data_IF_780897098134
#
_entry.id   IF_780897098134
#
_cell.length_a   1.000
_cell.length_b   1.000
_cell.length_c   1.000
_cell.angle_alpha   90.00
_cell.angle_beta   90.00
_cell.angle_gamma   90.00
#
_symmetry.space_group_name_H-M   'P 1'
#
loop_
_entity.id
_entity.type
_entity.pdbx_description
1 polymer ?
#
# COMPACT_ATOMS: atom_id res chain seq x y z
N UNK A 1 11.79 32.97 51.38
CA UNK A 1 10.05 32.41 50.91
C UNK A 1 9.71 32.33 49.37
N UNK A 2 9.06 31.51 49.31
CA UNK A 2 8.41 30.98 47.65
C UNK A 2 8.95 30.74 46.39
N UNK A 3 9.35 29.75 46.27
CA UNK A 3 8.76 29.53 44.84
C UNK A 3 8.00 27.98 44.52
N UNK A 4 6.95 27.90 44.93
CA UNK A 4 6.47 26.57 44.49
C UNK A 4 5.94 26.97 43.10
N UNK A 5 6.07 26.07 41.91
CA UNK A 5 5.76 25.84 40.89
C UNK A 5 4.50 24.89 40.60
N UNK A 6 3.09 25.65 40.71
CA UNK A 6 2.52 24.59 40.39
C UNK A 6 2.19 24.11 38.64
N UNK A 7 2.55 22.28 38.64
CA UNK A 7 2.39 22.05 37.37
C UNK A 7 0.88 21.75 37.20
N UNK A 8 0.49 22.43 36.32
CA UNK A 8 -1.16 22.01 35.99
C UNK A 8 -1.37 20.92 34.74
N UNK A 9 -1.44 19.76 35.68
CA UNK A 9 -2.34 18.73 34.81
C UNK A 9 -3.46 19.07 33.87
N UNK A 10 -3.12 19.39 32.58
CA UNK A 10 -4.49 19.35 31.75
C UNK A 10 -5.15 18.13 31.37
N UNK A 11 -6.21 17.94 32.39
CA UNK A 11 -6.98 16.91 31.79
C UNK A 11 -7.49 17.14 30.55
N UNK A 12 -7.43 16.14 29.71
CA UNK A 12 -8.02 16.21 28.34
C UNK A 12 -9.14 14.84 28.94
N UNK A 13 -10.40 15.21 29.16
CA UNK A 13 -11.86 14.21 29.10
C UNK A 13 -12.05 14.00 27.72
N UNK A 14 -12.00 13.10 26.90
CA UNK A 14 -13.02 12.07 25.86
C UNK A 14 -13.68 11.29 26.15
N UNK A 15 -14.84 11.26 25.74
CA UNK A 15 -15.82 10.16 25.96
C UNK A 15 -15.91 9.30 24.98
N UNK A 16 -15.89 8.01 24.56
CA UNK A 16 -15.48 7.01 23.91
C UNK A 16 -17.04 7.02 23.62
N UNK A 17 -17.49 6.68 22.24
CA UNK A 17 -18.43 5.84 22.00
C UNK A 17 -17.79 4.90 20.03
N UNK A 18 -17.14 4.23 20.21
CA UNK A 18 -17.24 3.01 18.79
C UNK A 18 -15.91 3.24 17.74
N UNK A 19 -14.65 3.02 18.14
CA UNK A 19 -13.45 3.16 17.54
C UNK A 19 -12.14 2.98 18.32
N UNK A 20 -11.74 1.96 18.32
CA UNK A 20 -9.89 2.35 19.21
C UNK A 20 -9.37 2.95 18.52
N UNK A 21 -9.10 4.34 18.94
CA UNK A 21 -8.15 5.52 18.45
C UNK A 21 -6.93 5.21 19.39
N UNK A 22 -5.81 4.63 19.16
CA UNK A 22 -4.39 4.63 18.76
C UNK A 22 -3.88 5.97 19.30
N UNK A 23 -4.52 6.29 20.69
CA UNK A 23 -3.36 8.06 20.87
C UNK A 23 -2.02 7.80 21.17
N UNK A 24 -0.91 7.27 21.08
CA UNK A 24 0.49 7.38 21.35
C UNK A 24 0.43 9.10 22.36
N UNK A 25 1.30 9.13 23.84
CA UNK A 25 1.07 9.45 24.15
C UNK A 25 2.95 10.25 23.83
N UNK A 26 3.25 11.48 24.07
CA UNK A 26 4.38 11.49 23.49
C UNK A 26 5.24 11.36 25.06
N UNK A 27 6.84 10.71 24.44
CA UNK A 27 7.14 9.93 25.55
C UNK A 27 8.38 11.31 25.94
N UNK A 28 8.36 12.16 27.19
CA UNK A 28 9.13 12.95 27.84
C UNK A 28 10.53 12.14 28.24
N UNK A 29 11.16 11.76 27.68
CA UNK A 29 12.56 11.58 28.51
C UNK A 29 13.62 13.04 28.82
N UNK A 30 13.75 13.20 30.38
CA UNK A 30 14.57 14.45 31.04
C UNK A 30 16.03 14.07 30.80
N UNK A 31 17.02 14.60 29.90
CA UNK A 31 18.47 14.16 30.49
C UNK A 31 18.46 15.54 31.08
N UNK A 32 20.01 14.82 32.01
CA UNK A 32 20.44 15.88 33.22
C UNK A 32 21.20 17.21 32.96
N UNK A 33 21.03 17.70 31.87
CA UNK A 33 20.94 19.32 31.27
C UNK A 33 19.84 19.81 31.00
N UNK A 34 18.60 19.71 31.23
CA UNK A 34 17.20 20.49 31.22
C UNK A 34 17.64 20.98 29.53
N UNK A 35 17.75 20.54 28.59
CA UNK A 35 17.12 20.09 27.26
C UNK A 35 16.33 19.71 26.79
N UNK A 36 15.25 19.45 27.12
CA UNK A 36 13.90 19.18 26.46
C UNK A 36 14.15 18.45 24.82
N UNK A 37 14.49 17.32 24.53
CA UNK A 37 14.74 17.04 22.94
C UNK A 37 12.97 16.61 23.27
N UNK A 38 12.61 17.28 21.87
CA UNK A 38 11.17 16.85 21.32
C UNK A 38 11.63 15.65 20.95
N UNK A 39 10.99 14.37 21.25
CA UNK A 39 11.31 13.36 20.44
C UNK A 39 10.54 13.29 19.02
N UNK A 40 11.39 12.79 17.98
CA UNK A 40 11.47 12.80 16.62
C UNK A 40 9.90 12.45 16.34
N UNK A 41 8.70 13.07 16.44
CA UNK A 41 7.41 12.78 15.91
C UNK A 41 7.39 12.27 14.42
N UNK A 42 7.44 11.12 14.49
CA UNK A 42 6.93 10.33 13.43
C UNK A 42 5.88 10.50 12.90
N UNK A 43 5.71 10.52 11.26
CA UNK A 43 4.66 10.15 10.60
C UNK A 43 3.76 9.94 11.32
N UNK A 44 2.40 10.28 11.23
CA UNK A 44 0.97 9.13 10.84
C UNK A 44 0.32 8.89 9.93
N UNK A 45 0.43 7.81 10.08
CA UNK A 45 -0.50 6.71 8.80
C UNK A 45 -1.62 6.19 9.25
N UNK A 46 -2.57 6.75 8.47
CA UNK A 46 -4.44 7.02 8.71
C UNK A 46 -4.39 6.26 7.33
N UNK A 47 -5.26 4.59 7.87
CA UNK A 47 -5.55 4.39 6.26
C UNK A 47 -6.88 4.35 6.07
N UNK A 48 -7.41 5.14 5.14
CA UNK A 48 -8.76 5.62 4.36
C UNK A 48 -9.79 4.47 4.30
N UNK A 49 -10.50 4.50 4.14
CA UNK A 49 -11.92 3.20 3.94
C UNK A 49 -11.32 2.33 2.79
N UNK A 50 -11.45 1.06 3.03
CA UNK A 50 -11.05 -0.29 2.13
C UNK A 50 -12.19 -0.03 1.34
N UNK A 51 -11.74 -0.20 0.11
CA UNK A 51 -12.42 -0.29 -1.67
C UNK A 51 -12.17 -1.82 -2.14
N UNK A 52 -13.59 -2.09 -1.84
CA UNK A 52 -13.23 -3.64 -2.66
C UNK A 52 -14.02 -3.72 -4.32
N UNK A 53 -13.72 -4.24 -4.90
CA UNK A 53 -14.51 -4.32 -6.20
C UNK A 53 -14.48 -5.36 -6.98
N UNK A 54 -15.01 -5.90 -7.98
CA UNK A 54 -15.18 -6.92 -9.05
C UNK A 54 -15.66 -6.65 -10.29
N UNK A 55 -15.56 -7.29 -11.13
CA UNK A 55 -16.14 -7.42 -12.54
C UNK A 55 -17.00 -8.88 -12.74
N UNK A 56 -17.04 -9.66 -11.31
CA UNK A 56 -17.50 -11.07 -11.52
C UNK A 56 -19.01 -10.90 -10.62
N UNK A 57 -19.67 -11.73 -9.86
CA UNK A 57 -20.44 -11.72 -9.36
C UNK A 57 -20.16 -11.04 -7.89
N UNK A 58 -20.93 -10.43 -7.26
CA UNK A 58 -20.41 -10.17 -5.80
C UNK A 58 -19.72 -11.09 -4.59
N UNK A 59 -20.29 -12.68 -5.03
CA UNK A 59 -19.34 -13.31 -4.32
C UNK A 59 -17.37 -12.87 -4.12
N UNK A 60 -17.09 -12.67 -5.59
CA UNK A 60 -15.79 -12.54 -5.57
C UNK A 60 -15.28 -11.25 -5.28
N UNK A 61 -16.16 -10.19 -4.68
CA UNK A 61 -15.97 -8.97 -4.42
C UNK A 61 -14.70 -8.66 -3.56
N UNK A 62 -14.83 -9.50 -2.20
CA UNK A 62 -14.01 -9.74 -0.99
C UNK A 62 -12.91 -10.10 -1.19
N UNK A 63 -12.27 -10.93 -2.92
CA UNK A 63 -11.42 -11.57 -2.65
C UNK A 63 -9.95 -11.22 -2.42
N UNK A 64 -9.74 -9.71 -2.55
CA UNK A 64 -8.92 -9.05 -1.95
C UNK A 64 -9.18 -7.98 -0.83
N UNK A 65 -7.78 -8.08 0.33
CA UNK A 65 -8.32 -6.84 1.19
C UNK A 65 -6.58 -6.34 1.30
N UNK A 66 -6.85 -5.13 1.72
CA UNK A 66 -5.49 -4.15 1.91
C UNK A 66 -5.59 -3.61 3.49
N UNK A 67 -4.59 -4.62 4.85
CA UNK A 67 -4.91 -4.08 5.91
C UNK A 67 -3.99 -4.37 6.71
N UNK A 68 -3.27 -4.06 8.21
CA UNK A 68 -3.32 -4.09 8.76
C UNK A 68 -1.65 -3.31 8.90
N UNK A 69 -1.62 -1.97 8.98
CA UNK A 69 -0.51 -1.17 8.87
C UNK A 69 0.36 -0.79 9.76
N UNK A 70 1.47 -0.47 10.06
CA UNK A 70 2.53 -0.83 10.57
C UNK A 70 3.59 0.61 10.37
N UNK A 71 4.33 1.22 11.56
CA UNK A 71 5.58 2.03 10.94
C UNK A 71 6.52 1.07 10.54
N UNK A 72 6.99 1.23 9.26
CA UNK A 72 8.68 0.18 9.01
C UNK A 72 9.53 0.65 10.19
N UNK A 73 10.95 0.64 9.36
CA UNK A 73 12.06 0.58 10.08
C UNK A 73 12.45 2.17 10.59
N UNK A 74 12.54 2.73 9.75
CA UNK A 74 12.85 4.28 9.45
C UNK A 74 11.53 5.12 9.94
N UNK A 75 11.23 5.89 10.13
CA UNK A 75 10.06 7.03 10.36
C UNK A 75 10.07 7.82 8.93
N UNK A 76 10.25 7.73 7.83
CA UNK A 76 9.23 7.66 6.58
C UNK A 76 9.16 6.23 6.46
N UNK A 77 9.19 5.26 6.88
CA UNK A 77 8.88 3.78 6.09
C UNK A 77 7.66 2.84 6.80
N UNK A 78 6.65 2.83 6.09
CA UNK A 78 5.43 1.82 6.69
C UNK A 78 5.52 0.75 5.84
N UNK A 79 4.74 -0.26 7.06
CA UNK A 79 4.59 -1.68 6.83
C UNK A 79 2.97 -2.10 6.03
N UNK A 80 2.36 -2.61 5.25
CA UNK A 80 1.06 -3.08 5.31
C UNK A 80 0.36 -4.70 5.00
N UNK A 81 -0.43 -5.28 4.76
CA UNK A 81 -0.94 -6.37 4.11
C UNK A 81 -1.62 -6.89 2.91
N UNK A 82 -1.13 -7.37 2.32
CA UNK A 82 -2.39 -7.57 1.14
C UNK A 82 -2.78 -8.91 1.30
N UNK A 83 -4.03 -9.57 1.18
CA UNK A 83 -4.57 -10.44 1.37
C UNK A 83 -5.13 -10.87 -0.16
N UNK A 84 -4.88 -12.28 -0.84
CA UNK A 84 -5.59 -12.94 -1.74
C UNK A 84 -6.54 -14.16 -1.00
N UNK A 85 -7.61 -14.09 -1.61
CA UNK A 85 -8.40 -15.34 -0.81
C UNK A 85 -8.66 -15.92 -2.92
N UNK A 86 -7.78 -16.79 -2.80
CA UNK A 86 -7.81 -17.52 -3.89
C UNK A 86 -8.81 -19.28 -3.91
N UNK A 87 -9.95 -19.10 -2.58
CA UNK A 87 -10.71 -19.95 -2.29
C UNK A 87 -11.97 -20.67 -3.71
N UNK A 88 -12.19 -19.53 -4.10
CA UNK A 88 -13.02 -20.30 -5.17
C UNK A 88 -12.86 -19.54 -6.67
N UNK A 89 -10.88 -19.21 -7.13
CA UNK A 89 -10.83 -18.97 -8.19
C UNK A 89 -10.31 -19.68 -8.90
N UNK A 90 -10.19 -21.47 -8.80
CA UNK A 90 -9.38 -22.36 -9.35
C UNK A 90 -8.28 -22.16 -9.82
N UNK A 91 -7.02 -21.46 -8.77
CA UNK A 91 -6.13 -21.24 -9.86
C UNK A 91 -5.17 -22.73 -9.52
N UNK A 92 -5.98 -23.75 -8.85
CA UNK A 92 -5.04 -25.20 -8.96
C UNK A 92 -5.03 -25.69 -10.15
N UNK A 93 -5.91 -25.48 -11.05
CA UNK A 93 -5.89 -25.62 -12.66
C UNK A 93 -5.78 -24.21 -13.77
N UNK A 94 -6.97 -23.32 -13.31
CA UNK A 94 -6.39 -21.94 -13.69
C UNK A 94 -5.43 -21.36 -13.68
N UNK A 95 -5.23 -20.46 -14.67
CA UNK A 95 -4.08 -19.29 -14.56
C UNK A 95 -4.55 -18.35 -14.30
N UNK A 96 -3.66 -17.84 -12.59
CA UNK A 96 -4.23 -16.60 -11.96
C UNK A 96 -2.99 -15.72 -12.00
N UNK A 97 -3.38 -14.64 -11.60
CA UNK A 97 -2.20 -13.58 -11.29
C UNK A 97 -2.60 -12.59 -10.43
N UNK A 98 -1.59 -12.28 -9.46
CA UNK A 98 -2.29 -11.17 -8.18
C UNK A 98 -0.96 -10.00 -9.07
N UNK A 99 -1.52 -8.45 -8.84
CA UNK A 99 -1.07 -7.14 -9.08
C UNK A 99 -0.58 -6.49 -7.57
N UNK A 100 0.49 -5.76 -7.71
CA UNK A 100 0.41 -4.42 -6.71
C UNK A 100 0.73 -3.39 -7.14
N UNK A 101 -0.05 -2.64 -6.72
CA UNK A 101 0.53 -0.77 -7.67
C UNK A 101 0.61 -0.07 -6.49
N UNK A 102 1.67 1.05 -6.65
CA UNK A 102 2.68 1.42 -5.95
C UNK A 102 2.09 2.67 -6.31
N UNK A 103 1.66 3.70 -5.35
CA UNK A 103 1.68 5.22 -6.12
C UNK A 103 3.28 5.84 -5.86
N UNK A 104 2.69 6.73 -6.93
CA UNK A 104 4.15 7.83 -7.12
C UNK A 104 4.27 8.73 -5.88
N UNK A 105 5.76 8.85 -5.10
CA UNK A 105 6.21 8.99 -4.30
C UNK A 105 6.37 8.14 -3.28
N UNK A 106 6.29 6.77 -3.75
CA UNK A 106 6.79 6.01 -2.59
C UNK A 106 7.73 5.00 -3.14
N UNK A 107 8.70 4.04 -3.10
CA UNK A 107 9.56 3.23 -2.82
C UNK A 107 9.66 1.89 -2.29
N UNK A 108 9.28 1.12 -2.95
CA UNK A 108 8.81 -0.31 -2.56
C UNK A 108 10.36 -0.97 -2.08
N UNK A 109 10.32 -1.26 -0.61
CA UNK A 109 11.81 -2.07 -0.22
C UNK A 109 11.75 -3.45 0.01
N UNK A 110 10.91 -3.82 0.36
CA UNK A 110 9.85 -5.49 0.99
C UNK A 110 8.51 -5.99 -0.11
N UNK A 111 8.44 -6.90 -0.33
CA UNK A 111 7.32 -7.61 -0.75
C UNK A 111 7.72 -9.17 -0.16
N UNK A 112 7.44 -9.64 0.94
CA UNK A 112 7.48 -10.76 1.51
C UNK A 112 6.05 -11.61 1.61
N UNK A 113 6.52 -12.55 0.74
CA UNK A 113 5.13 -13.98 1.15
C UNK A 113 5.20 -14.64 2.64
N UNK A 114 4.03 -14.38 3.23
CA UNK A 114 4.17 -14.47 4.34
C UNK A 114 3.87 -16.20 4.72
N UNK A 115 3.72 -16.59 3.70
CA UNK A 115 3.53 -18.09 3.68
C UNK A 115 4.62 -18.77 3.67
N UNK A 116 5.64 -18.59 3.08
CA UNK A 116 7.03 -18.81 2.86
C UNK A 116 8.25 -18.09 3.63
N UNK A 117 8.05 -16.65 3.85
CA UNK A 117 9.08 -15.74 4.72
C UNK A 117 10.31 -15.14 3.72
N UNK A 118 9.60 -15.54 2.51
CA UNK A 118 10.44 -15.21 1.31
C UNK A 118 10.32 -13.83 1.24
N UNK A 119 11.14 -12.70 0.94
CA UNK A 119 11.41 -11.65 0.42
C UNK A 119 11.41 -11.57 -1.56
N UNK A 120 10.73 -11.70 -2.12
CA UNK A 120 9.81 -11.86 -3.52
C UNK A 120 10.50 -10.53 -4.43
N UNK A 121 11.16 -9.16 -3.49
CA UNK A 121 11.18 -8.23 -4.36
C UNK A 121 12.09 -8.18 -5.47
N UNK A 122 13.23 -9.43 -5.28
CA UNK A 122 14.49 -9.13 -5.34
C UNK A 122 14.28 -9.99 -6.96
N UNK A 123 13.31 -11.12 -7.21
CA UNK A 123 12.67 -11.49 -8.05
C UNK A 123 12.34 -10.22 -9.40
N UNK A 124 12.02 -9.06 -9.16
CA UNK A 124 11.21 -8.59 -10.13
C UNK A 124 12.40 -7.84 -11.06
N UNK A 125 12.08 -7.53 -12.27
CA UNK A 125 12.73 -6.72 -13.06
C UNK A 125 13.09 -5.34 -12.36
N UNK A 126 14.50 -4.79 -12.94
CA UNK A 126 14.65 -3.43 -12.55
C UNK A 126 14.50 -2.63 -13.71
N UNK A 127 14.37 -2.84 -14.69
CA UNK A 127 14.00 -2.17 -16.07
C UNK A 127 12.85 -2.71 -16.42
N UNK A 128 11.71 -2.08 -17.10
CA UNK A 128 11.04 -2.61 -18.10
C UNK A 128 11.22 -3.32 -18.83
N UNK A 129 12.10 -2.93 -20.27
CA UNK A 129 12.60 -3.82 -21.26
C UNK A 129 14.01 -4.53 -20.54
N UNK A 130 13.94 -5.28 -19.08
CA UNK A 130 14.74 -6.34 -19.51
C UNK A 130 14.33 -7.79 -20.06
N UNK A 131 15.09 -8.26 -20.51
CA UNK A 131 14.72 -10.08 -21.07
C UNK A 131 13.65 -10.62 -19.88
N UNK A 132 14.26 -10.91 -18.70
CA UNK A 132 13.34 -11.01 -17.52
C UNK A 132 11.88 -10.08 -17.24
N UNK A 133 11.80 -9.53 -18.28
CA UNK A 133 10.24 -8.88 -17.75
C UNK A 133 9.39 -9.37 -18.99
N UNK A 134 9.35 -9.89 -19.57
CA UNK A 134 8.61 -11.11 -20.46
C UNK A 134 7.81 -11.96 -20.19
N UNK A 135 6.32 -11.78 -21.29
CA UNK A 135 5.42 -12.42 -20.71
C UNK A 135 4.93 -13.99 -20.27
N UNK A 136 6.18 -14.19 -20.36
CA UNK A 136 6.48 -16.20 -19.74
C UNK A 136 7.06 -16.11 -18.66
N UNK A 137 7.73 -15.05 -17.84
CA UNK A 137 8.04 -14.79 -16.47
C UNK A 137 7.19 -14.52 -15.69
N UNK A 138 7.62 -15.52 -14.70
CA UNK A 138 6.70 -15.10 -13.37
C UNK A 138 6.62 -14.32 -12.53
N UNK A 139 7.76 -12.84 -11.90
CA UNK A 139 7.75 -11.70 -11.81
C UNK A 139 7.89 -10.55 -12.87
N UNK A 140 7.08 -9.84 -12.94
CA UNK A 140 6.79 -8.81 -13.77
C UNK A 140 6.97 -7.45 -13.01
N UNK A 141 7.44 -6.45 -13.82
CA UNK A 141 7.59 -5.04 -13.20
C UNK A 141 7.14 -4.26 -14.54
N UNK A 142 6.08 -3.22 -14.13
CA UNK A 142 5.60 -2.55 -14.92
C UNK A 142 6.08 -0.62 -14.11
N UNK A 143 6.89 0.10 -15.23
CA UNK A 143 6.87 1.24 -14.65
C UNK A 143 6.41 2.39 -15.79
N UNK A 144 5.63 3.52 -14.50
CA UNK A 144 5.16 4.38 -15.30
C UNK A 144 6.33 5.18 -16.04
N UNK A 145 6.17 6.12 -17.44
CA UNK A 145 7.34 7.19 -17.85
C UNK A 145 8.25 6.34 -18.52
N UNK A 146 8.77 5.09 -18.33
CA UNK A 146 9.30 4.64 -18.87
C UNK A 146 8.85 3.87 -20.51
N UNK A 147 9.93 3.87 -21.44
CA UNK A 147 9.79 3.42 -22.78
C UNK A 147 9.24 2.16 -22.74
N UNK A 148 8.41 1.48 -23.23
CA UNK A 148 8.08 0.55 -23.26
C UNK A 148 7.59 -0.46 -24.82
N UNK A 149 8.18 -1.57 -24.32
CA UNK A 149 7.15 -2.25 -25.67
C UNK A 149 6.37 -3.81 -25.40
N UNK A 150 5.38 -3.73 -26.64
CA UNK A 150 4.68 -4.95 -26.81
C UNK A 150 3.37 -4.40 -25.09
N UNK A 151 3.82 -5.63 -24.14
CA UNK A 151 2.91 -6.01 -23.29
C UNK A 151 3.49 -4.93 -21.89
N UNK A 152 4.11 -4.95 -21.98
CA UNK A 152 5.14 -4.46 -20.71
C UNK A 152 4.72 -2.99 -20.27
N UNK A 153 3.65 -1.89 -21.27
CA UNK A 153 3.44 -0.52 -21.02
C UNK A 153 2.31 -0.72 -19.54
N UNK A 154 2.98 0.24 -18.83
CA UNK A 154 2.26 0.61 -17.80
C UNK A 154 0.84 0.79 -17.72
N UNK A 155 0.09 1.50 -18.57
CA UNK A 155 -0.93 1.86 -18.91
C UNK A 155 -2.20 0.97 -19.09
N UNK A 156 -1.18 0.06 -20.11
CA UNK A 156 -2.08 -1.54 -20.89
C UNK A 156 -1.95 -2.23 -19.82
N UNK A 157 -1.01 -2.14 -18.51
CA UNK A 157 -0.78 -3.74 -17.79
C UNK A 157 -2.11 -2.73 -17.03
N UNK A 158 -1.95 -1.47 -16.35
CA UNK A 158 -3.28 -1.04 -15.84
C UNK A 158 -4.66 -1.72 -16.64
N UNK A 159 -5.59 -1.51 -17.69
CA UNK A 159 -6.05 -1.96 -18.59
C UNK A 159 -6.18 -3.54 -18.34
N UNK A 160 -5.00 -3.96 -18.26
CA UNK A 160 -6.12 -5.20 -18.14
C UNK A 160 -5.91 -5.73 -16.81
N UNK A 161 -5.99 -5.05 -15.43
CA UNK A 161 -5.91 -4.98 -14.21
C UNK A 161 -6.53 -4.99 -13.55
N UNK A 162 -6.22 -3.39 -12.75
CA UNK A 162 -7.08 -2.39 -12.18
C UNK A 162 -8.56 -1.66 -12.90
N UNK A 163 -7.99 -1.61 -14.27
CA UNK A 163 -8.82 -0.97 -14.72
C UNK A 163 -10.24 -1.94 -16.20
N UNK A 164 -10.10 -3.31 -15.39
CA UNK A 164 -10.99 -4.39 -15.41
C UNK A 164 -11.92 -4.52 -14.30
N UNK A 165 -12.26 -3.74 -13.11
CA UNK A 165 -13.20 -4.23 -12.02
C UNK A 165 -12.83 -2.39 -11.18
N UNK A 166 -12.16 -1.65 -11.58
CA UNK A 166 -12.24 -0.01 -11.05
C UNK A 166 -13.52 0.74 -11.24
N UNK A 167 -13.49 1.29 -10.47
CA UNK A 167 -14.66 2.11 -9.68
C UNK A 167 -14.00 3.67 -9.75
N UNK A 168 -15.35 4.97 -10.10
CA UNK A 168 -15.10 6.07 -10.37
C UNK A 168 -13.63 6.80 -9.06
N UNK A 169 -13.50 6.72 -8.29
CA UNK A 169 -12.54 6.96 -7.08
C UNK A 169 -11.22 6.60 -7.64
N UNK A 170 -10.74 4.52 -7.75
CA UNK A 170 -9.47 4.33 -8.21
C UNK A 170 -8.62 5.40 -9.53
N UNK A 171 -10.49 5.79 -10.18
CA UNK A 171 -10.30 6.33 -11.60
C UNK A 171 -9.91 7.37 -11.54
N UNK A 172 -10.29 8.01 -10.59
CA UNK A 172 -10.03 9.51 -10.07
C UNK A 172 -7.98 9.20 -9.90
N UNK A 173 -7.91 8.61 -8.84
CA UNK A 173 -6.30 8.45 -8.77
C UNK A 173 -5.35 8.28 -10.08
N UNK A 174 -6.39 7.38 -10.75
CA UNK A 174 -5.17 6.86 -12.23
C UNK A 174 -5.31 8.25 -12.89
N UNK A 175 -6.30 9.16 -13.14
CA UNK A 175 -6.13 10.36 -13.69
C UNK A 175 -5.33 11.56 -13.07
N UNK A 176 -5.09 11.47 -11.59
CA UNK A 176 -4.82 12.02 -11.19
C UNK A 176 -3.16 12.28 -11.37
N UNK A 177 -2.51 10.83 -11.71
CA UNK A 177 -1.30 10.29 -11.81
C UNK A 177 -0.83 9.73 -10.71
N UNK A 178 -1.67 9.41 -9.89
CA UNK A 178 -1.28 8.89 -8.38
C UNK A 178 -0.08 7.26 -8.68
N UNK A 179 0.12 6.86 -9.15
CA UNK A 179 0.53 5.32 -9.80
C UNK A 179 2.00 5.68 -10.43
N UNK A 180 2.97 4.76 -9.96
CA UNK A 180 3.86 4.83 -10.51
C UNK A 180 4.74 3.35 -11.23
N UNK A 181 4.15 2.64 -10.12
CA UNK A 181 4.51 1.23 -10.23
C UNK A 181 3.62 0.37 -10.36
N UNK A 182 3.71 -1.00 -11.33
CA UNK A 182 2.91 -2.39 -10.75
C UNK A 182 3.38 -3.28 -11.01
N UNK A 183 3.95 -4.54 -9.96
CA UNK A 183 4.76 -5.48 -9.41
C UNK A 183 3.28 -6.59 -9.76
N UNK A 184 3.50 -7.69 -10.49
CA UNK A 184 2.69 -8.72 -11.19
C UNK A 184 3.40 -9.80 -11.04
N UNK A 185 3.11 -11.00 -10.61
CA UNK A 185 3.00 -12.35 -9.91
C UNK A 185 2.37 -13.19 -10.57
N UNK A 186 2.67 -14.11 -11.73
CA UNK A 186 2.13 -14.74 -12.43
C UNK A 186 1.72 -16.16 -12.31
N UNK A 187 0.97 -16.75 -12.25
CA UNK A 187 -0.08 -18.18 -12.07
C UNK A 187 0.49 -18.29 -10.82
N UNK A 188 -0.27 -18.02 -9.48
CA UNK A 188 0.05 -17.99 -7.89
C UNK A 188 -1.02 -19.55 -7.53
N UNK A 189 -0.59 -20.38 -8.01
CA UNK A 189 -0.72 -22.12 -7.85
C UNK A 189 -0.62 -22.97 -6.64
N UNK A 190 -2.38 -22.04 -5.65
CA UNK A 190 -2.49 -22.55 -4.46
C UNK A 190 -4.31 -22.51 -4.67
N UNK A 191 -4.91 -22.88 -3.44
CA UNK A 191 -6.30 -22.44 -3.47
C UNK A 191 -6.25 -22.28 -1.99
N UNK A 192 -6.93 -21.32 -1.73
CA UNK A 192 -7.16 -20.65 -0.44
C UNK A 192 -6.36 -19.14 -0.22
N UNK A 193 -6.76 -18.36 1.08
CA UNK A 193 -6.23 -17.49 1.51
C UNK A 193 -4.31 -17.18 1.25
N UNK A 194 -3.97 -16.07 0.54
CA UNK A 194 -2.43 -15.79 1.11
C UNK A 194 -1.88 -14.52 1.13
N UNK A 195 -0.93 -14.24 2.23
CA UNK A 195 -0.47 -12.54 2.63
C UNK A 195 0.59 -12.20 2.06
N UNK A 196 0.41 -11.12 1.60
CA UNK A 196 1.51 -10.55 1.32
C UNK A 196 1.99 -9.57 2.51
N UNK A 197 3.37 -9.02 2.41
CA UNK A 197 3.65 -8.05 3.81
C UNK A 197 4.56 -7.08 2.54
N UNK A 198 3.98 -5.74 2.12
CA UNK A 198 5.27 -4.68 1.57
C UNK A 198 5.98 -4.03 2.72
N UNK A 199 6.50 -3.41 2.41
CA UNK A 199 7.13 -2.23 3.17
C UNK A 199 7.76 -1.48 2.15
N UNK A 200 6.92 -0.05 2.25
CA UNK A 200 7.61 0.94 1.52
C UNK A 200 8.00 2.44 1.98
N UNK A 201 9.40 3.07 1.19
CA UNK A 201 10.04 4.20 1.74
C UNK A 201 9.17 5.54 1.57
N UNK A 202 8.28 6.29 2.13
CA UNK A 202 8.37 7.68 1.29
C UNK A 202 9.07 8.34 0.95
N UNK A 203 9.36 9.03 -0.51
CA UNK A 203 10.08 9.43 -1.13
C UNK A 203 9.77 11.43 -1.38
N UNK A 204 8.26 11.21 -1.01
CA UNK A 204 7.76 12.78 -1.61
C UNK A 204 6.87 12.81 -0.24
N UNK A 205 7.69 13.84 0.60
CA UNK A 205 7.03 14.28 1.76
C UNK A 205 6.42 15.95 1.51
N UNK A 206 5.97 16.05 0.77
CA UNK A 206 5.15 17.12 -0.12
C UNK A 206 3.50 16.48 -0.05
N UNK A 207 3.57 15.33 -0.39
CA UNK A 207 2.40 14.47 -0.58
C UNK A 207 1.60 13.69 1.10
N UNK A 208 0.36 14.27 1.11
CA UNK A 208 -0.33 13.74 2.45
C UNK A 208 -1.05 12.68 2.29
N UNK A 209 -1.14 11.66 0.88
CA UNK A 209 -2.20 10.60 0.07
C UNK A 209 -1.60 10.03 -0.67
N UNK A 210 -1.52 8.68 -0.37
CA UNK A 210 -1.19 7.48 -0.66
C UNK A 210 -1.74 6.51 -1.70
N UNK A 211 -2.59 6.26 -2.43
CA UNK A 211 -3.36 5.06 -3.10
C UNK A 211 -2.61 4.17 -3.20
N UNK A 212 -3.23 2.94 -2.46
CA UNK A 212 -2.55 1.45 -2.58
C UNK A 212 -3.56 0.80 -3.27
N UNK A 213 -3.15 -0.16 -4.20
CA UNK A 213 -4.04 -0.62 -5.35
C UNK A 213 -3.70 -2.16 -4.76
N UNK A 214 -4.34 -3.38 -5.03
CA UNK A 214 -4.32 -4.58 -5.46
C UNK A 214 -5.43 -5.37 -6.07
N UNK A 215 -4.79 -6.20 -6.98
CA UNK A 215 -5.53 -7.20 -8.01
C UNK A 215 -5.78 -8.66 -7.90
N UNK A 216 -6.56 -9.36 -8.28
CA UNK A 216 -6.11 -10.69 -8.39
C UNK A 216 -7.17 -11.28 -9.66
N UNK A 217 -6.71 -11.88 -10.53
CA UNK A 217 -7.70 -12.22 -11.77
C UNK A 217 -7.29 -13.59 -12.32
N UNK A 218 -8.11 -14.07 -12.58
CA UNK A 218 -8.39 -15.69 -13.66
C UNK A 218 -7.97 -15.34 -15.63
N UNK A 219 -7.29 -15.80 -15.89
CA UNK A 219 -7.01 -15.63 -17.40
C UNK A 219 -7.62 -16.84 -18.26
N UNK A 220 -8.21 -17.18 -17.27
CA UNK A 220 -9.12 -18.73 -18.49
C UNK A 220 -10.32 -18.84 -18.60
N UNK A 221 -10.71 -18.54 -17.48
CA UNK A 221 -12.37 -17.85 -16.66
C UNK A 221 -12.74 -16.89 -17.53
N UNK A 222 -14.14 -16.84 -17.63
CA UNK A 222 -15.00 -15.62 -18.39
C UNK A 222 -16.16 -15.41 -17.91
N UNK A 223 -16.23 -14.11 -17.10
CA UNK A 223 -17.43 -13.61 -16.98
C UNK A 223 -18.80 -13.54 -18.30
N UNK A 224 -19.80 -12.90 -17.61
CA UNK A 224 -20.96 -12.88 -18.31
C UNK A 224 -20.81 -12.15 -19.96
N UNK A 225 -19.60 -11.10 -19.04
CA UNK A 225 -19.50 -10.11 -20.38
C UNK A 225 -18.10 -10.83 -21.18
N UNK A 226 -17.26 -11.90 -21.11
CA UNK A 226 -16.36 -12.78 -21.72
C UNK A 226 -15.15 -11.93 -21.15
N UNK A 227 -15.72 -10.52 -19.83
CA UNK A 227 -14.09 -10.38 -19.44
C UNK A 227 -13.21 -11.52 -18.95
N UNK A 228 -12.04 -11.39 -18.13
CA UNK A 228 -11.38 -12.36 -16.99
C UNK A 228 -12.02 -11.59 -16.12
N UNK A 229 -12.52 -12.58 -15.08
CA UNK A 229 -12.88 -12.05 -13.56
C UNK A 229 -11.83 -11.98 -13.21
N UNK A 230 -11.81 -10.57 -12.38
CA UNK A 230 -11.26 -9.89 -11.62
C UNK A 230 -11.70 -9.49 -10.31
N UNK A 231 -11.09 -9.10 -9.40
CA UNK A 231 -11.41 -8.79 -8.27
C UNK A 231 -9.88 -7.29 -7.76
N UNK A 232 -10.36 -6.56 -7.04
CA UNK A 232 -9.24 -5.66 -6.78
C UNK A 232 -9.89 -5.17 -4.90
N UNK A 233 -8.71 -4.27 -4.63
CA UNK A 233 -8.79 -3.82 -3.27
C UNK A 233 -7.99 -2.44 -3.11
N UNK A 234 -8.90 -1.44 -2.87
CA UNK A 234 -7.37 0.08 -2.58
C UNK A 234 -8.09 0.58 -1.29
N UNK A 235 -7.34 1.66 -1.03
CA UNK A 235 -7.35 2.48 -0.23
C UNK A 235 -6.72 3.84 -0.17
N UNK A 236 -7.10 4.67 0.40
CA UNK A 236 -5.99 6.42 0.38
C UNK A 236 -5.20 6.36 1.58
N UNK A 237 -3.99 6.30 1.71
CA UNK A 237 -3.32 6.31 2.68
C UNK A 237 -2.80 7.68 3.05
N UNK A 238 -3.57 8.16 4.25
CA UNK A 238 -3.29 9.62 4.71
C UNK A 238 -2.16 9.88 5.63
N UNK A 239 -1.12 10.78 5.15
CA UNK A 239 -0.08 10.81 6.15
C UNK A 239 -0.05 12.54 6.52
N UNK A 240 -0.09 12.61 8.28
CA UNK A 240 0.46 14.18 8.19
C UNK A 240 1.53 13.71 8.73
N UNK A 241 2.55 14.80 8.15
CA UNK A 241 4.17 14.95 8.71
C UNK A 241 4.11 15.89 9.35
N UNK A 242 5.25 15.29 10.90
CA UNK A 242 5.55 16.28 11.71
C UNK A 242 5.86 17.58 11.31
N UNK A 243 5.27 18.81 12.07
CA UNK A 243 5.45 20.10 11.43
C UNK A 243 7.18 20.27 11.88
N UNK A 244 8.17 20.73 11.01
CA UNK A 244 9.44 20.92 10.89
C UNK A 244 9.04 22.33 12.06
N UNK A 245 9.30 22.37 13.28
CA UNK A 245 9.21 23.92 14.02
C UNK A 245 10.49 24.57 13.77
N UNK A 246 11.71 24.43 11.93
CA UNK A 246 12.91 25.21 12.22
C UNK A 246 12.25 26.25 11.24
N UNK A 247 11.35 26.88 11.54
CA UNK A 247 11.30 28.19 11.42
C UNK A 247 10.78 29.20 12.33
N UNK A 248 11.75 30.08 13.08
CA UNK A 248 11.82 30.98 13.93
C UNK A 248 13.08 30.72 14.78
N UNK A 249 14.48 30.72 13.89
CA UNK A 249 15.84 30.98 14.39
C UNK A 249 16.32 32.48 13.39
N UNK A 250 16.02 33.50 12.96
CA UNK A 250 16.47 34.62 12.92
C UNK A 250 15.99 35.68 13.70
N UNK A 251 17.55 36.16 14.30
CA UNK A 251 17.31 37.44 15.14
C UNK A 251 18.08 38.18 14.67
#
# INVERSE_FOLDING_TARGET
>A
MSKRKIISSLFLSATVLGGLLFTQTPTVKANEEGKVQIAHISPIFDPGELIQETNHTNFFKNSVSIDEFTHGDKGNEFKWKVKFDSTYWNFNHDKGGYYFVIPAGLNLKKLIDKQTGEDLLKNFPTKVNDSNNDSNHKYRHFKKGEEAYWDRDFDSQWGWSVGRASNDKINQWKNENAFSDIYYIDSPRHAGPVTYELEAEVTDQNKTSFPLVAVMKNFYARTSYLSEPTSLAGLDLKVEWPQNNNLNLQN
#
